data_IF_567066125228
#
_entry.id   IF_567066125228
#
_cell.length_a   1.000
_cell.length_b   1.000
_cell.length_c   1.000
_cell.angle_alpha   90.00
_cell.angle_beta   90.00
_cell.angle_gamma   90.00
#
_symmetry.space_group_name_H-M   'P 1'
#
loop_
_entity.id
_entity.type
_entity.pdbx_description
1 polymer ?
#
# COMPACT_ATOMS: atom_id res chain seq x y z
N UNK A 1 22.97 -6.30 -13.41
CA UNK A 1 23.43 -5.32 -13.85
C UNK A 1 23.51 -3.69 -12.86
N UNK A 2 24.63 -3.48 -12.77
CA UNK A 2 24.92 -1.98 -11.80
C UNK A 2 25.82 -1.36 -12.33
N UNK A 3 25.21 0.20 -11.87
CA UNK A 3 25.41 1.04 -12.42
C UNK A 3 26.51 1.82 -11.65
N UNK A 4 27.72 1.68 -12.26
CA UNK A 4 28.89 2.46 -11.25
C UNK A 4 29.39 3.59 -12.17
N UNK A 5 28.88 4.87 -11.83
CA UNK A 5 28.88 6.47 -12.14
C UNK A 5 28.21 6.46 -13.38
N UNK A 6 28.85 6.28 -15.14
CA UNK A 6 28.59 6.65 -16.41
C UNK A 6 28.32 5.55 -17.34
N UNK A 7 29.20 4.11 -16.49
CA UNK A 7 28.67 2.94 -17.07
C UNK A 7 28.09 2.25 -16.20
N UNK A 8 27.22 0.76 -17.00
CA UNK A 8 26.52 -0.14 -16.49
C UNK A 8 27.71 -1.54 -16.74
N UNK A 9 27.76 -2.26 -15.67
CA UNK A 9 28.78 -3.56 -15.27
C UNK A 9 27.45 -4.81 -14.77
N UNK A 10 27.86 -5.88 -15.57
CA UNK A 10 27.19 -6.68 -14.78
C UNK A 10 28.28 -7.41 -13.88
N UNK A 11 28.83 -6.67 -12.82
CA UNK A 11 29.89 -7.35 -11.35
C UNK A 11 29.64 -5.84 -10.40
N UNK A 12 29.69 -6.09 -9.51
CA UNK A 12 29.81 -5.27 -8.39
C UNK A 12 30.99 -4.01 -8.41
N UNK A 13 30.68 -2.62 -8.12
CA UNK A 13 31.80 -1.66 -8.87
C UNK A 13 32.77 -2.02 -7.82
N UNK A 14 34.11 -2.11 -8.20
CA UNK A 14 35.49 -2.65 -7.45
C UNK A 14 35.77 -1.71 -6.54
N UNK A 15 35.57 -0.53 -7.07
CA UNK A 15 36.10 0.79 -6.25
C UNK A 15 35.34 1.28 -4.75
N UNK A 16 34.75 0.53 -4.59
CA UNK A 16 33.58 1.05 -3.53
C UNK A 16 32.63 2.15 -3.37
N UNK A 17 32.19 3.00 -4.67
CA UNK A 17 31.16 3.80 -4.90
C UNK A 17 30.11 2.92 -4.75
N UNK A 18 29.33 3.36 -4.13
CA UNK A 18 27.86 3.06 -3.56
C UNK A 18 27.12 2.71 -5.20
N UNK A 19 27.44 1.21 -5.80
CA UNK A 19 26.55 0.86 -6.61
C UNK A 19 24.83 0.92 -6.42
N UNK A 20 24.28 1.81 -6.96
CA UNK A 20 22.91 1.80 -6.50
C UNK A 20 22.50 0.54 -7.73
N UNK A 21 22.06 -0.58 -6.85
CA UNK A 21 21.20 -1.86 -7.92
C UNK A 21 20.12 -1.23 -8.22
N UNK A 22 20.25 -1.22 -9.58
CA UNK A 22 18.75 -1.26 -10.49
C UNK A 22 18.63 -2.48 -11.26
N UNK A 23 17.41 -3.15 -9.99
CA UNK A 23 17.55 -4.66 -10.56
C UNK A 23 16.76 -5.21 -9.15
N UNK A 24 16.96 -4.88 -7.44
CA UNK A 24 16.32 -5.09 -6.99
C UNK A 24 15.32 -4.28 -6.19
N UNK A 25 14.00 -4.91 -6.63
CA UNK A 25 12.94 -4.09 -5.96
C UNK A 25 12.57 -4.41 -4.37
N UNK A 26 13.45 -3.52 -4.12
CA UNK A 26 13.29 -3.27 -2.35
C UNK A 26 12.61 -2.28 -2.43
N UNK A 27 11.25 -2.22 -2.23
CA UNK A 27 9.86 -1.67 -2.16
C UNK A 27 11.02 0.02 -1.56
N UNK A 28 10.51 0.95 -2.27
CA UNK A 28 11.43 2.08 -1.84
C UNK A 28 10.24 2.59 -0.03
N UNK A 29 11.59 2.13 1.05
CA UNK A 29 11.37 2.97 2.39
C UNK A 29 10.68 4.34 1.79
N UNK A 30 9.34 4.55 1.99
CA UNK A 30 8.65 5.97 1.75
C UNK A 30 9.17 6.41 3.39
N UNK A 31 10.82 7.17 3.58
CA UNK A 31 10.74 7.80 4.25
C UNK A 31 9.31 9.49 3.76
N UNK A 32 8.22 8.99 4.28
CA UNK A 32 7.22 9.68 3.99
C UNK A 32 6.03 9.09 4.32
N UNK A 33 5.90 8.57 5.20
CA UNK A 33 4.56 8.17 5.81
C UNK A 33 4.42 8.43 7.12
N UNK A 34 3.06 8.92 7.63
CA UNK A 34 2.69 9.45 9.01
C UNK A 34 3.16 7.64 9.56
N UNK A 35 3.51 7.80 10.94
CA UNK A 35 4.20 6.86 11.92
C UNK A 35 2.92 5.86 11.97
N UNK A 36 2.48 5.41 10.77
CA UNK A 36 1.86 4.10 11.64
C UNK A 36 2.41 3.15 11.96
N UNK A 37 2.29 2.62 13.36
CA UNK A 37 3.23 1.66 13.99
C UNK A 37 3.25 0.60 13.17
N UNK A 38 4.44 0.12 13.53
CA UNK A 38 5.05 -1.49 12.52
C UNK A 38 4.30 -1.99 13.24
N UNK A 39 3.98 -2.74 14.22
CA UNK A 39 2.78 -3.82 13.99
C UNK A 39 1.87 -3.61 13.29
N UNK A 40 1.02 -2.15 13.06
CA UNK A 40 -0.42 -2.40 12.87
C UNK A 40 0.02 -2.10 11.26
N UNK A 41 0.68 -1.97 10.68
CA UNK A 41 1.78 -1.93 9.39
C UNK A 41 1.55 -3.65 8.87
N UNK A 42 2.05 -4.31 10.20
CA UNK A 42 2.19 -5.60 9.64
C UNK A 42 1.02 -6.57 9.31
N UNK A 43 -0.05 -6.02 10.34
CA UNK A 43 -1.81 -6.27 10.71
C UNK A 43 -2.13 -6.05 9.20
N UNK A 44 -2.11 -4.76 8.68
CA UNK A 44 -2.53 -4.29 7.56
C UNK A 44 -2.25 -5.52 5.99
N UNK A 45 -0.62 -5.69 6.58
CA UNK A 45 -0.42 -6.68 5.26
C UNK A 45 -0.21 -7.72 4.71
N UNK A 46 -0.76 -8.97 6.43
CA UNK A 46 -1.54 -10.01 6.54
C UNK A 46 -2.97 -9.57 5.70
N UNK A 47 -3.52 -8.84 6.42
CA UNK A 47 -5.20 -8.56 6.18
C UNK A 47 -5.18 -8.69 4.03
N UNK A 48 -3.93 -8.19 3.70
CA UNK A 48 -4.22 -7.84 2.26
C UNK A 48 -3.79 -9.69 2.05
N UNK A 49 -2.58 -10.07 2.18
CA UNK A 49 -2.36 -11.73 1.91
C UNK A 49 -3.76 -12.40 1.64
N UNK A 50 -4.75 -12.22 2.90
CA UNK A 50 -6.19 -12.99 3.19
C UNK A 50 -7.34 -12.70 2.19
N UNK A 51 -7.02 -10.94 2.16
CA UNK A 51 -8.20 -10.73 1.09
C UNK A 51 -7.61 -11.44 -0.89
N UNK A 52 -6.12 -11.35 -1.12
CA UNK A 52 -5.35 -11.93 -2.01
C UNK A 52 -6.58 -13.79 -2.37
N UNK A 53 -5.90 -14.36 -1.15
CA UNK A 53 -6.40 -15.96 -1.21
C UNK A 53 -8.26 -15.80 -1.15
N UNK A 54 -8.74 -14.93 -0.57
CA UNK A 54 -10.00 -14.68 -0.86
C UNK A 54 -10.63 -14.71 -2.80
N UNK A 55 -9.98 -13.78 -2.83
CA UNK A 55 -10.34 -13.70 -4.26
C UNK A 55 -9.55 -15.11 -5.26
N UNK A 56 -8.76 -15.26 -4.66
CA UNK A 56 -8.30 -16.57 -5.53
C UNK A 56 -9.30 -17.98 -4.67
N UNK A 57 -10.61 -17.45 -4.53
CA UNK A 57 -11.64 -18.86 -4.02
C UNK A 57 -11.54 -19.45 -2.94
N UNK A 58 -10.20 -19.35 -1.56
CA UNK A 58 -10.27 -19.36 -0.72
C UNK A 58 -11.46 -19.18 0.40
N UNK A 59 -12.31 -20.06 1.56
CA UNK A 59 -12.83 -19.89 1.88
C UNK A 59 -13.03 -19.36 3.28
N UNK A 60 -13.48 -18.51 4.21
CA UNK A 60 -13.58 -18.01 5.49
C UNK A 60 -13.05 -19.63 6.73
N UNK A 61 -14.17 -20.12 6.39
CA UNK A 61 -13.28 -21.47 7.48
C UNK A 61 -12.26 -22.51 7.33
N UNK A 62 -11.55 -22.27 6.06
CA UNK A 62 -10.33 -23.46 5.82
C UNK A 62 -9.33 -22.33 6.25
N UNK A 63 -9.96 -20.87 5.68
CA UNK A 63 -8.21 -20.13 6.50
C UNK A 63 -8.08 -19.66 7.95
N UNK A 64 -9.47 -20.17 8.59
CA UNK A 64 -9.42 -20.17 10.17
C UNK A 64 -8.90 -21.24 10.56
N UNK A 65 -9.41 -22.40 10.17
CA UNK A 65 -9.05 -24.07 10.12
C UNK A 65 -7.87 -24.00 10.03
N UNK A 66 -6.71 -22.95 9.10
CA UNK A 66 -5.68 -23.59 8.76
C UNK A 66 -4.75 -22.08 9.84
N UNK A 67 -5.52 -21.28 10.54
CA UNK A 67 -4.91 -20.22 11.15
C UNK A 67 -4.49 -20.52 12.64
N UNK A 68 -2.83 -20.88 12.92
CA UNK A 68 -2.42 -21.04 14.13
C UNK A 68 -2.40 -20.44 15.24
N UNK A 69 -3.03 -19.60 15.16
CA UNK A 69 -3.56 -18.07 16.72
C UNK A 69 -5.24 -17.77 16.52
N UNK A 70 -5.37 -17.72 18.03
CA UNK A 70 -6.58 -16.96 17.70
C UNK A 70 -6.45 -15.49 17.54
N UNK A 71 -5.69 -14.49 17.76
CA UNK A 71 -5.69 -13.44 16.76
C UNK A 71 -5.58 -13.53 15.17
N UNK A 72 -5.02 -14.27 14.63
CA UNK A 72 -5.15 -15.05 12.79
C UNK A 72 -6.41 -14.67 12.55
N UNK A 73 -7.01 -15.42 13.41
CA UNK A 73 -8.57 -16.16 13.24
C UNK A 73 -9.50 -14.95 13.42
N UNK A 74 -9.00 -13.71 14.27
CA UNK A 74 -10.14 -12.63 14.30
C UNK A 74 -10.05 -11.96 13.20
N UNK A 75 -8.45 -11.78 12.96
CA UNK A 75 -8.15 -10.88 11.37
C UNK A 75 -8.73 -11.62 10.26
N UNK A 76 -8.73 -12.88 10.28
CA UNK A 76 -9.40 -13.05 8.79
C UNK A 76 -10.75 -13.18 9.08
N UNK A 77 -11.15 -13.34 10.19
CA UNK A 77 -12.88 -12.85 10.21
C UNK A 77 -13.40 -11.39 9.97
N UNK A 78 -12.52 -10.20 10.24
CA UNK A 78 -12.66 -8.92 10.20
C UNK A 78 -12.16 -8.89 8.39
N UNK A 79 -11.51 -9.49 7.80
CA UNK A 79 -11.55 -9.30 6.88
C UNK A 79 -12.45 -9.70 5.87
N UNK A 80 -13.04 -10.98 6.26
CA UNK A 80 -14.15 -11.39 5.48
C UNK A 80 -15.83 -10.41 5.65
N UNK A 81 -15.38 -9.80 6.84
CA UNK A 81 -16.12 -8.67 7.47
C UNK A 81 -16.60 -7.64 6.17
N UNK A 82 -15.45 -7.39 5.75
CA UNK A 82 -15.17 -5.60 5.15
C UNK A 82 -15.21 -6.19 3.60
N UNK A 83 -15.68 -5.42 3.12
CA UNK A 83 -15.88 -5.27 1.25
C UNK A 83 -15.34 -4.22 0.68
N UNK A 84 -14.14 -4.83 -0.45
CA UNK A 84 -13.32 -3.63 -1.15
C UNK A 84 -12.37 -4.26 -1.65
N UNK A 85 -11.44 -3.64 -2.29
CA UNK A 85 -10.21 -3.58 -2.75
C UNK A 85 -9.20 -4.26 -1.53
N UNK A 86 -8.36 -4.66 -2.08
CA UNK A 86 -7.22 -5.18 -1.13
C UNK A 86 -6.59 -3.99 -0.36
N UNK A 87 -6.49 -2.89 -1.21
CA UNK A 87 -5.99 -1.60 -0.43
C UNK A 87 -6.84 -1.21 0.51
N UNK A 88 -8.34 -0.80 0.41
CA UNK A 88 -9.14 -0.37 0.86
C UNK A 88 -9.33 -1.18 2.20
N UNK A 89 -8.93 -2.28 2.59
CA UNK A 89 -9.27 -3.66 3.53
C UNK A 89 -8.12 -3.51 4.52
N UNK A 90 -7.04 -3.40 3.27
CA UNK A 90 -5.73 -2.82 4.42
C UNK A 90 -5.78 -1.06 5.40
N UNK A 91 -6.17 -0.64 4.46
CA UNK A 91 -6.03 0.45 5.23
C UNK A 91 -7.20 0.41 6.25
N UNK A 92 -8.47 0.07 6.08
CA UNK A 92 -9.32 0.03 7.18
C UNK A 92 -8.79 -0.43 8.59
N UNK A 93 -7.89 -1.99 7.90
CA UNK A 93 -7.34 -2.92 9.42
C UNK A 93 -6.38 -2.00 9.92
N UNK A 94 -5.47 -1.29 9.24
CA UNK A 94 -4.50 -0.22 9.57
C UNK A 94 -5.07 0.53 10.55
N UNK A 95 -6.56 1.54 10.30
CA UNK A 95 -6.75 2.48 11.02
C UNK A 95 -7.43 2.00 12.80
N UNK A 96 -8.17 0.68 12.55
CA UNK A 96 -8.86 -0.28 13.55
C UNK A 96 -7.56 -0.26 14.28
N UNK A 97 -6.52 -0.84 13.81
CA UNK A 97 -5.00 -1.31 14.80
C UNK A 97 -5.04 0.08 15.24
N UNK A 98 -4.64 1.18 14.79
CA UNK A 98 -4.55 2.53 15.89
C UNK A 98 -5.35 2.80 16.50
N UNK A 99 -6.84 2.43 16.30
CA UNK A 99 -8.12 3.10 17.33
C UNK A 99 -7.69 2.10 18.28
N UNK A 100 -7.42 0.65 18.38
CA UNK A 100 -7.34 -0.32 19.38
C UNK A 100 -6.62 -0.10 20.09
N UNK A 101 -5.43 0.36 19.60
CA UNK A 101 -4.03 0.84 20.14
C UNK A 101 -4.46 2.31 21.61
N UNK A 102 -5.30 3.33 20.70
CA UNK A 102 -5.29 4.51 21.91
C UNK A 102 -6.43 4.06 22.53
N UNK A 103 -7.55 3.62 22.26
CA UNK A 103 -8.31 2.80 23.13
C UNK A 103 -7.81 2.19 24.52
N UNK A 104 -6.65 0.97 23.88
CA UNK A 104 -6.16 0.53 25.55
C UNK A 104 -5.06 1.77 25.93
N UNK A 105 -4.62 2.22 25.23
CA UNK A 105 -3.62 3.49 25.84
C UNK A 105 -4.64 3.82 26.73
N UNK A 106 -6.00 4.72 26.48
CA UNK A 106 -6.70 5.73 27.14
C UNK A 106 -7.40 4.96 28.10
N UNK A 107 -7.89 3.59 28.27
CA UNK A 107 -7.74 2.88 29.39
C UNK A 107 -6.42 2.20 30.41
N UNK A 108 -5.68 2.08 29.85
CA UNK A 108 -4.60 2.31 30.57
C UNK A 108 -3.82 3.53 31.42
N UNK A 109 -4.73 4.08 31.09
CA UNK A 109 -4.14 5.55 31.60
C UNK A 109 -5.31 6.09 32.73
N UNK A 110 -6.93 5.31 32.39
CA UNK A 110 -7.52 5.56 33.67
C UNK A 110 -7.58 4.79 34.49
N UNK A 111 -7.43 3.74 34.53
CA UNK A 111 -6.85 2.11 35.52
C UNK A 111 -5.54 2.37 36.28
N UNK A 112 -4.77 3.40 35.83
CA UNK A 112 -3.38 3.24 36.33
C UNK A 112 -3.34 5.03 37.06
N UNK A 113 -4.68 5.43 37.04
CA UNK A 113 -4.57 6.99 38.06
C UNK A 113 -4.59 6.57 39.71
N UNK A 114 -3.63 6.20 40.08
CA UNK A 114 -3.39 6.24 41.01
C UNK A 114 -2.08 5.88 41.82
N UNK A 115 -1.12 6.74 40.42
CA UNK A 115 0.38 6.39 40.62
C UNK A 115 0.73 7.37 40.02
N UNK A 116 1.47 8.51 40.31
CA UNK A 116 2.53 9.21 39.38
C UNK A 116 1.78 9.50 38.27
N UNK A 117 1.27 11.36 38.47
CA UNK A 117 1.45 12.39 38.25
C UNK A 117 2.50 13.22 38.75
N UNK A 118 3.89 13.66 37.16
CA UNK A 118 4.67 14.96 37.51
C UNK A 118 3.90 15.31 36.21
N UNK A 119 3.20 16.70 37.17
CA UNK A 119 3.06 18.40 36.11
C UNK A 119 3.12 18.74 35.35
N UNK A 120 2.55 18.98 34.43
CA UNK A 120 3.47 20.09 33.56
C UNK A 120 3.44 20.89 34.12
N UNK A 121 4.97 21.83 33.22
CA UNK A 121 4.40 23.34 33.06
C UNK A 121 4.75 24.10 31.70
N UNK A 122 3.30 24.76 31.40
CA UNK A 122 2.88 25.16 30.80
C UNK A 122 3.84 26.44 30.13
N UNK A 123 4.90 26.14 29.13
CA UNK A 123 5.89 27.63 28.97
C UNK A 123 5.42 28.05 27.71
N UNK A 124 4.31 28.94 27.86
CA UNK A 124 4.18 30.13 26.85
C UNK A 124 4.92 30.76 26.59
N UNK A 125 5.73 30.53 25.27
CA UNK A 125 6.73 31.37 24.22
C UNK A 125 5.39 31.85 23.19
N UNK A 126 6.26 32.96 23.08
CA UNK A 126 5.72 33.35 21.34
C UNK A 126 6.17 33.25 20.55
N UNK A 127 5.82 32.50 19.41
CA UNK A 127 7.18 31.67 18.03
C UNK A 127 6.88 33.15 17.34
N UNK A 128 8.09 33.74 17.20
CA UNK A 128 8.35 34.56 15.84
C UNK A 128 7.73 34.02 14.64
N UNK A 129 7.01 33.99 13.92
CA UNK A 129 6.46 33.50 12.64
C UNK A 129 8.05 33.53 11.49
N UNK A 130 8.30 32.69 11.31
CA UNK A 130 9.08 32.00 10.69
C UNK A 130 9.04 31.71 9.54
N UNK A 131 9.37 32.61 8.12
CA UNK A 131 8.83 32.22 6.90
C UNK A 131 9.06 30.75 6.58
N UNK A 132 9.46 29.82 6.98
CA UNK A 132 9.94 28.28 6.77
C UNK A 132 8.66 27.46 6.60
N UNK A 133 7.60 28.09 6.94
CA UNK A 133 6.18 27.64 7.47
C UNK A 133 5.03 27.40 6.49
N UNK A 134 5.39 28.85 5.66
CA UNK A 134 5.15 28.75 4.22
C UNK A 134 5.38 28.39 3.50
N UNK A 135 6.39 28.14 3.29
CA UNK A 135 7.37 27.15 2.12
C UNK A 135 7.48 25.67 2.26
N UNK A 136 7.05 25.33 3.36
CA UNK A 136 6.62 23.60 3.87
C UNK A 136 4.83 23.14 3.04
N UNK A 137 4.33 24.19 4.28
CA UNK A 137 2.63 24.42 3.38
C UNK A 137 2.79 24.06 1.51
N UNK A 138 3.60 25.27 1.02
CA UNK A 138 3.67 25.28 -0.30
C UNK A 138 4.22 24.15 -1.01
N UNK A 139 5.39 23.35 -0.27
CA UNK A 139 5.58 22.04 -0.89
C UNK A 139 4.13 21.10 -0.64
N UNK A 140 3.75 21.32 0.69
CA UNK A 140 2.76 19.67 0.99
C UNK A 140 1.62 19.90 0.35
N UNK A 141 1.25 20.91 0.10
CA UNK A 141 -0.06 21.41 -1.44
C UNK A 141 0.44 21.03 -2.91
N UNK A 142 1.73 21.71 -3.07
CA UNK A 142 2.02 20.98 -4.26
C UNK A 142 2.23 19.14 -5.05
N UNK A 143 2.73 18.38 -3.87
CA UNK A 143 2.65 17.19 -3.42
C UNK A 143 1.08 16.36 -3.78
N UNK A 144 0.40 17.15 -3.05
CA UNK A 144 -1.07 16.81 -2.54
C UNK A 144 -1.52 16.89 -4.40
N UNK A 145 -1.39 18.40 -4.97
CA UNK A 145 -2.08 18.28 -6.19
C UNK A 145 -0.93 17.00 -7.54
N UNK A 146 0.00 17.09 -7.67
CA UNK A 146 0.99 16.17 -7.85
C UNK A 146 0.23 14.79 -7.76
N UNK A 147 -0.22 14.05 -6.75
CA UNK A 147 -0.60 12.64 -6.27
C UNK A 147 -1.62 12.34 -7.12
N UNK A 148 -2.84 13.92 -7.00
CA UNK A 148 -4.44 13.62 -6.86
C UNK A 148 -4.16 13.68 -9.02
N UNK A 149 -2.85 14.32 -9.42
CA UNK A 149 -3.24 14.28 -10.93
C UNK A 149 -2.80 12.79 -11.13
N UNK A 150 -1.76 12.26 -10.49
CA UNK A 150 -1.31 11.01 -10.94
C UNK A 150 -2.46 9.61 -10.48
N UNK A 151 -3.19 9.65 -9.28
CA UNK A 151 -4.10 9.17 -9.56
C UNK A 151 -4.82 9.26 -10.23
N UNK A 152 -5.46 10.30 -10.70
CA UNK A 152 -6.10 10.55 -12.02
C UNK A 152 -6.10 10.16 -13.17
N UNK A 153 -4.89 10.15 -13.72
CA UNK A 153 -4.13 9.51 -14.64
C UNK A 153 -4.07 8.02 -14.79
N UNK A 154 -3.74 7.73 -13.71
CA UNK A 154 -3.93 5.96 -13.19
C UNK A 154 -5.12 5.39 -13.51
N UNK A 155 -6.29 6.06 -13.03
CA UNK A 155 -7.80 6.13 -13.18
C UNK A 155 -8.62 5.87 -14.93
N UNK A 156 -7.90 7.08 -15.44
CA UNK A 156 -8.29 6.80 -16.56
C UNK A 156 -7.44 5.41 -17.37
N UNK A 157 -5.91 5.25 -16.82
CA UNK A 157 -5.61 4.79 -17.87
C UNK A 157 -5.79 3.28 -17.60
N UNK A 158 -6.14 2.44 -16.27
CA UNK A 158 -7.37 1.81 -15.76
C UNK A 158 -8.45 1.82 -17.00
N UNK A 159 -8.82 2.53 -16.65
CA UNK A 159 -10.18 2.84 -17.27
C UNK A 159 -10.34 1.92 -19.03
N UNK A 160 -9.15 2.69 -19.34
CA UNK A 160 -8.75 2.61 -21.09
C UNK A 160 -8.38 1.01 -20.81
N UNK A 161 -7.48 0.15 -20.59
CA UNK A 161 -7.08 -0.93 -20.63
C UNK A 161 -8.48 -1.98 -19.99
N UNK A 162 -9.18 -1.58 -18.90
CA UNK A 162 -10.46 -2.12 -18.99
C UNK A 162 -11.40 -2.63 -20.36
N UNK A 163 -11.19 -0.87 -21.26
CA UNK A 163 -12.19 -0.99 -22.36
C UNK A 163 -11.86 -2.15 -23.36
N UNK A 164 -10.70 -2.37 -23.46
CA UNK A 164 -9.76 -2.57 -24.27
C UNK A 164 -10.00 -3.96 -24.44
N UNK A 165 -9.59 -5.00 -23.05
CA UNK A 165 -9.91 -6.04 -22.41
C UNK A 165 -11.43 -6.61 -22.52
N UNK A 166 -12.47 -5.71 -22.35
CA UNK A 166 -13.62 -6.51 -22.91
C UNK A 166 -14.18 -6.15 -24.18
N UNK A 167 -13.83 -4.93 -25.19
CA UNK A 167 -13.61 -5.18 -26.46
C UNK A 167 -12.50 -6.61 -27.08
N UNK A 168 -11.59 -7.03 -26.93
CA UNK A 168 -11.03 -8.32 -27.24
C UNK A 168 -11.88 -8.94 -26.58
N UNK A 169 -12.33 -9.64 -25.62
CA UNK A 169 -13.17 -10.89 -25.00
C UNK A 169 -14.85 -10.54 -25.65
N UNK A 170 -15.28 -9.33 -26.16
CA UNK A 170 -15.99 -9.39 -27.20
C UNK A 170 -16.01 -10.17 -28.72
N UNK A 171 -14.81 -9.35 -29.20
CA UNK A 171 -14.62 -9.85 -30.40
C UNK A 171 -14.25 -11.34 -30.63
N UNK A 172 -13.58 -11.85 -29.15
CA UNK A 172 -13.48 -13.36 -29.49
C UNK A 172 -14.73 -14.16 -29.27
N UNK A 173 -15.88 -13.77 -28.59
CA UNK A 173 -17.05 -14.34 -28.47
C UNK A 173 -17.94 -14.28 -30.21
N UNK A 174 -17.77 -12.95 -30.78
CA UNK A 174 -18.14 -13.36 -31.97
C UNK A 174 -17.52 -14.17 -32.96
N UNK A 175 -16.63 -15.04 -32.79
CA UNK A 175 -15.64 -16.07 -33.72
C UNK A 175 -15.26 -15.07 -34.78
N UNK A 176 -14.47 -15.63 -35.54
CA UNK A 176 -13.47 -15.14 -36.86
C UNK A 176 -12.49 -15.82 -37.73
N UNK A 177 -12.07 -15.24 -38.09
CA UNK A 177 -10.68 -16.27 -38.36
C UNK A 177 -9.92 -16.52 -37.54
N UNK A 178 -8.70 -18.03 -37.98
CA UNK A 178 -7.74 -18.11 -36.84
C UNK A 178 -7.03 -17.17 -37.29
N UNK A 179 -6.57 -16.64 -38.09
CA UNK A 179 -5.46 -15.35 -37.74
C UNK A 179 -5.81 -14.15 -37.06
N UNK A 180 -7.20 -13.51 -37.36
CA UNK A 180 -8.02 -12.26 -36.04
C UNK A 180 -7.51 -12.97 -34.67
N UNK A 181 -8.39 -14.81 -34.31
CA UNK A 181 -8.42 -15.08 -33.23
C UNK A 181 -6.79 -15.02 -33.15
N UNK A 182 -5.89 -15.27 -33.62
CA UNK A 182 -4.81 -15.28 -32.96
C UNK A 182 -3.58 -14.03 -32.60
N UNK A 183 -4.37 -12.92 -33.32
CA UNK A 183 -3.96 -11.61 -33.40
C UNK A 183 -4.64 -10.85 -32.22
N UNK A 184 -5.81 -11.03 -31.68
CA UNK A 184 -6.69 -10.78 -30.68
C UNK A 184 -6.04 -12.14 -29.54
N UNK A 185 -5.33 -12.59 -29.55
CA UNK A 185 -5.04 -13.32 -28.06
C UNK A 185 -3.32 -12.54 -27.98
N UNK A 186 -2.89 -11.98 -29.30
CA UNK A 186 -1.27 -11.02 -28.67
C UNK A 186 -1.88 -10.30 -28.02
N UNK A 187 -2.98 -9.54 -28.62
CA UNK A 187 -3.01 -8.15 -28.26
C UNK A 187 -3.44 -8.51 -26.53
N UNK A 188 -4.39 -9.47 -26.34
CA UNK A 188 -4.51 -9.76 -24.77
C UNK A 188 -3.32 -10.15 -23.94
N UNK A 189 -2.65 -10.50 -24.55
CA UNK A 189 -1.49 -10.98 -23.61
C UNK A 189 -0.38 -9.15 -23.59
N UNK A 190 -0.22 -8.82 -24.02
CA UNK A 190 -0.11 -7.34 -24.14
C UNK A 190 -0.56 -6.40 -23.48
N UNK A 191 -1.78 -6.78 -23.36
CA UNK A 191 -2.43 -5.92 -22.42
C UNK A 191 -2.71 -6.79 -20.91
N UNK A 192 -2.19 -8.24 -20.77
CA UNK A 192 -2.23 -8.57 -19.48
C UNK A 192 -0.69 -8.74 -18.93
N UNK A 193 0.19 -7.85 -19.82
CA UNK A 193 2.05 -7.68 -19.06
C UNK A 193 2.00 -6.64 -18.72
N UNK A 194 1.38 -5.66 -18.97
CA UNK A 194 1.61 -3.92 -18.63
C UNK A 194 0.56 -3.78 -17.53
#
# INVERSE_FOLDING_TARGET
>A
MYRCGKTYQDRPCDNGQQGKVIGNSEAPHATGKSVVDASCARRGNDAQKIVWSRGAGALQDQLQAAAGSGEQRKLIADVYAIRGTSSAVRAAIETDCVQEKEKSALAATMLGGAGNAPSAPSTDMPRKADDSGAEAARRADNAARANRTAAARKRALCGDLKVQSDRNRSSQRGGGDVAQMERLNQQRRATDSE
#
